data_IF_821836458421
#
_entry.id   IF_821836458421
#
_cell.length_a   1.000
_cell.length_b   1.000
_cell.length_c   1.000
_cell.angle_alpha   90.00
_cell.angle_beta   90.00
_cell.angle_gamma   90.00
#
_symmetry.space_group_name_H-M   'P 1'
#
loop_
_entity.id
_entity.type
_entity.pdbx_description
1 polymer ?
#
# COMPACT_ATOMS: atom_id res chain seq x y z
N UNK A 1 13.94 -4.10 25.54
CA UNK A 1 12.90 -5.70 25.22
C UNK A 1 13.49 -6.28 26.34
N UNK A 2 12.61 -6.05 27.30
CA UNK A 2 13.09 -6.76 28.68
C UNK A 2 12.89 -8.23 28.18
N UNK A 3 13.46 -9.17 28.06
CA UNK A 3 12.81 -10.98 28.35
C UNK A 3 12.28 -11.03 29.66
N UNK A 4 10.71 -10.98 29.41
CA UNK A 4 10.02 -11.36 30.64
C UNK A 4 10.52 -12.83 30.79
N UNK A 5 11.34 -13.65 31.80
CA UNK A 5 10.94 -14.43 31.91
C UNK A 5 9.80 -15.41 32.02
N UNK A 6 10.12 -16.10 30.93
CA UNK A 6 8.66 -17.35 30.76
C UNK A 6 8.54 -17.99 31.88
N UNK A 7 6.98 -17.55 32.63
CA UNK A 7 6.98 -18.86 34.04
C UNK A 7 7.35 -20.45 33.28
N UNK A 8 7.71 -21.44 34.28
CA UNK A 8 8.75 -22.56 34.23
C UNK A 8 7.46 -23.66 33.84
N UNK A 9 6.20 -22.89 33.41
CA UNK A 9 4.86 -23.62 33.73
C UNK A 9 3.53 -23.08 33.39
N UNK A 10 3.85 -22.07 31.89
CA UNK A 10 2.80 -21.90 31.53
C UNK A 10 1.79 -22.52 30.28
N UNK A 11 0.41 -22.48 30.76
CA UNK A 11 -0.20 -23.31 29.98
C UNK A 11 -0.09 -23.13 28.59
N UNK A 12 -0.96 -23.80 27.45
CA UNK A 12 -0.65 -23.33 25.80
C UNK A 12 -1.51 -21.78 25.96
N UNK A 13 -3.28 -22.43 26.58
CA UNK A 13 -4.42 -21.01 27.00
C UNK A 13 -3.86 -20.01 27.42
N UNK A 14 -3.16 -20.14 28.58
CA UNK A 14 -2.29 -18.53 29.04
C UNK A 14 -1.45 -18.36 28.63
N UNK A 15 -0.62 -18.82 27.53
CA UNK A 15 0.34 -18.29 26.20
C UNK A 15 -0.53 -17.52 25.25
N UNK A 16 -1.33 -18.18 24.62
CA UNK A 16 -2.28 -17.83 23.37
C UNK A 16 -2.84 -15.97 24.32
N UNK A 17 -3.56 -16.44 25.60
CA UNK A 17 -4.12 -14.83 26.23
C UNK A 17 -3.40 -13.60 26.48
N UNK A 18 -2.10 -14.64 26.99
CA UNK A 18 -1.24 -13.51 26.90
C UNK A 18 -0.41 -13.01 25.70
N UNK A 19 -0.67 -13.44 24.80
CA UNK A 19 0.22 -12.85 23.29
C UNK A 19 -1.30 -11.92 23.14
N UNK A 20 -2.38 -12.55 23.04
CA UNK A 20 -3.33 -11.82 22.45
C UNK A 20 -3.47 -10.12 23.14
N UNK A 21 -3.42 -10.46 24.72
CA UNK A 21 -3.38 -9.24 25.20
C UNK A 21 -2.55 -8.28 24.91
N UNK A 22 -0.77 -8.58 24.34
CA UNK A 22 -0.08 -8.08 24.14
C UNK A 22 -0.69 -7.62 22.97
N UNK A 23 -0.94 -8.19 21.82
CA UNK A 23 -0.99 -7.93 20.84
C UNK A 23 -2.56 -6.44 20.50
N UNK A 24 -3.16 -6.64 21.11
CA UNK A 24 -4.25 -5.62 21.38
C UNK A 24 -3.77 -4.63 21.89
N UNK A 25 -2.67 -4.39 22.38
CA UNK A 25 -1.95 -2.96 22.65
C UNK A 25 -1.17 -2.38 21.42
N UNK A 26 -1.11 -3.31 20.24
CA UNK A 26 -0.14 -3.10 19.41
C UNK A 26 -1.34 -2.49 17.86
N UNK A 27 -2.30 -2.60 18.02
CA UNK A 27 -3.56 -2.76 16.90
C UNK A 27 -3.31 -1.42 16.07
N UNK A 28 -3.56 -0.32 17.10
CA UNK A 28 -3.93 0.92 16.99
C UNK A 28 -2.66 1.10 15.72
N UNK A 29 -1.52 1.03 16.16
CA UNK A 29 -0.45 1.42 15.47
C UNK A 29 0.32 0.35 14.18
N UNK A 30 -0.39 -0.87 13.98
CA UNK A 30 -0.42 -1.32 12.71
C UNK A 30 -1.26 -0.79 11.81
N UNK A 31 -2.69 -0.90 12.83
CA UNK A 31 -3.85 0.10 11.81
C UNK A 31 -3.60 1.32 11.33
N UNK A 32 -3.03 2.25 11.91
CA UNK A 32 -2.78 4.02 11.66
C UNK A 32 -2.17 4.44 9.97
N UNK A 33 -1.95 3.38 9.37
CA UNK A 33 -1.07 3.52 8.30
C UNK A 33 -2.48 3.35 6.87
N UNK A 34 -3.19 2.65 7.67
CA UNK A 34 -4.26 1.81 6.82
C UNK A 34 -5.43 2.88 6.98
N UNK A 35 -5.42 3.87 8.21
CA UNK A 35 -6.57 4.71 8.75
C UNK A 35 -6.10 6.05 7.75
N UNK A 36 -5.22 6.24 7.70
CA UNK A 36 -4.37 7.28 6.77
C UNK A 36 -4.77 7.09 5.28
N UNK A 37 -4.41 5.89 4.83
CA UNK A 37 -4.73 5.84 3.61
C UNK A 37 -6.13 5.58 2.90
N UNK A 38 -7.46 5.52 3.97
CA UNK A 38 -8.63 5.54 4.10
C UNK A 38 -9.47 6.93 4.23
N UNK A 39 -8.37 8.05 3.88
CA UNK A 39 -8.78 9.38 4.49
C UNK A 39 -9.29 9.67 6.03
N UNK A 40 -8.42 9.22 6.86
CA UNK A 40 -9.15 9.71 8.36
C UNK A 40 -7.76 9.84 9.01
N UNK A 41 -6.88 10.75 8.78
CA UNK A 41 -5.58 11.07 10.23
C UNK A 41 -5.95 11.55 10.95
N UNK A 42 -5.16 11.66 11.85
CA UNK A 42 -5.25 12.50 12.89
C UNK A 42 -6.33 13.89 13.58
N UNK A 43 -5.82 14.71 12.04
CA UNK A 43 -6.60 15.93 12.31
C UNK A 43 -7.83 15.96 12.09
N UNK A 44 -8.59 14.41 11.78
CA UNK A 44 -10.30 14.44 11.31
C UNK A 44 -10.88 13.77 12.95
N UNK A 45 -10.06 13.80 13.55
CA UNK A 45 -10.62 13.03 14.91
C UNK A 45 -10.30 14.24 16.39
N UNK A 46 -9.59 15.48 15.74
CA UNK A 46 -8.99 16.47 16.95
C UNK A 46 -10.74 16.96 17.66
N UNK A 47 -10.43 17.48 18.56
CA UNK A 47 -11.03 18.00 19.82
C UNK A 47 -11.76 19.11 18.89
N UNK A 48 -13.07 19.04 19.29
CA UNK A 48 -13.32 20.43 18.53
C UNK A 48 -12.93 22.05 19.45
N UNK A 49 -12.71 23.10 18.77
CA UNK A 49 -12.66 24.35 19.44
C UNK A 49 -14.05 24.57 20.50
N UNK A 50 -13.11 24.67 21.57
CA UNK A 50 -13.59 25.51 22.75
C UNK A 50 -13.74 26.77 23.25
N UNK A 51 -14.43 27.23 23.86
CA UNK A 51 -14.89 28.86 24.56
C UNK A 51 -13.94 28.74 25.97
N UNK A 52 -14.05 29.94 26.43
CA UNK A 52 -12.55 30.23 27.79
C UNK A 52 -13.45 29.62 28.91
N UNK A 53 -14.66 29.41 28.54
CA UNK A 53 -15.70 28.34 29.45
C UNK A 53 -15.57 27.26 29.48
N UNK A 54 -14.74 26.43 28.01
CA UNK A 54 -14.44 24.92 27.85
C UNK A 54 -15.47 24.18 27.24
N UNK A 55 -17.10 25.33 27.34
CA UNK A 55 -17.39 24.36 25.85
C UNK A 55 -17.76 24.53 24.43
N UNK A 56 -18.33 23.99 23.37
CA UNK A 56 -18.04 23.56 22.27
C UNK A 56 -18.12 25.04 22.00
N UNK A 57 -17.51 25.49 20.95
CA UNK A 57 -17.58 27.49 20.76
C UNK A 57 -18.17 27.22 19.10
N UNK A 58 -19.62 27.73 18.92
CA UNK A 58 -20.04 27.09 17.12
C UNK A 58 -19.74 28.42 16.71
N UNK A 59 -19.02 29.46 17.04
CA UNK A 59 -18.84 30.33 16.67
C UNK A 59 -17.25 30.50 16.03
N UNK A 60 -16.81 29.52 16.14
CA UNK A 60 -15.29 29.63 15.66
C UNK A 60 -15.17 28.40 14.64
N UNK A 61 -14.68 28.88 13.60
CA UNK A 61 -14.75 27.56 12.64
C UNK A 61 -13.88 26.54 12.65
N UNK A 62 -13.87 25.46 12.79
CA UNK A 62 -13.52 24.53 13.13
C UNK A 62 -13.19 23.28 11.81
N UNK A 63 -12.48 23.80 10.52
CA UNK A 63 -12.03 22.90 9.36
C UNK A 63 -10.78 21.97 9.73
N UNK A 64 -11.14 20.52 9.00
CA UNK A 64 -10.13 19.77 9.32
C UNK A 64 -10.10 18.95 7.99
N UNK A 65 -9.17 20.40 7.71
CA UNK A 65 -8.93 19.42 5.71
C UNK A 65 -7.48 18.71 6.09
N UNK A 66 -7.53 18.04 5.75
CA UNK A 66 -5.97 16.87 5.48
C UNK A 66 -5.83 16.82 3.89
N UNK A 67 -4.51 15.98 3.62
CA UNK A 67 -3.91 15.92 2.23
C UNK A 67 -3.71 14.33 2.66
N UNK A 68 -3.80 13.35 0.68
CA UNK A 68 -3.94 12.07 0.69
C UNK A 68 -2.37 11.76 0.10
N UNK A 69 -1.51 12.62 0.58
CA UNK A 69 -0.35 11.98 0.43
C UNK A 69 0.37 10.78 0.57
N UNK A 70 -0.36 10.13 1.49
CA UNK A 70 -0.16 8.65 2.24
C UNK A 70 -0.28 8.03 1.19
N UNK A 71 -0.99 8.28 0.56
CA UNK A 71 -2.36 6.92 -0.39
C UNK A 71 -1.80 7.16 -1.73
N UNK A 72 -0.84 8.54 -1.91
CA UNK A 72 -0.55 8.91 -3.53
C UNK A 72 1.08 7.93 -3.17
N UNK A 73 1.95 8.09 -2.25
CA UNK A 73 3.23 7.33 -2.11
C UNK A 73 3.05 6.16 -2.05
N UNK A 74 2.04 5.39 -1.45
CA UNK A 74 1.52 4.22 -1.04
C UNK A 74 1.69 3.21 -2.90
N UNK A 75 0.37 4.19 -3.14
CA UNK A 75 0.00 3.81 -4.27
C UNK A 75 1.18 3.92 -5.77
N UNK A 76 1.75 4.62 -5.61
CA UNK A 76 2.97 5.09 -6.55
C UNK A 76 3.87 3.61 -6.05
N UNK A 77 4.33 3.62 -5.32
CA UNK A 77 4.80 2.11 -4.72
C UNK A 77 4.29 1.09 -5.60
N UNK A 78 3.31 0.60 -5.10
CA UNK A 78 2.75 -0.74 -5.72
C UNK A 78 2.62 -0.76 -6.84
N UNK A 79 1.77 0.38 -7.66
CA UNK A 79 1.85 0.36 -8.88
C UNK A 79 3.21 0.26 -9.70
N UNK A 80 3.85 1.06 -8.94
CA UNK A 80 5.69 1.00 -10.01
C UNK A 80 5.91 -0.95 -9.65
N UNK A 81 5.82 -1.53 -8.54
CA UNK A 81 6.59 -2.89 -8.54
C UNK A 81 5.44 -4.00 -9.32
N UNK A 82 4.67 -3.76 -9.00
CA UNK A 82 3.43 -5.07 -9.48
C UNK A 82 2.00 -4.72 -10.39
N UNK A 83 2.16 -3.15 -11.19
CA UNK A 83 0.83 -3.16 -12.05
C UNK A 83 0.60 -3.84 -13.42
N UNK A 84 2.08 -4.38 -13.65
CA UNK A 84 2.41 -5.14 -14.55
C UNK A 84 2.61 -6.53 -13.62
N UNK A 85 2.17 -7.83 -14.30
CA UNK A 85 2.00 -9.27 -13.65
C UNK A 85 3.01 -9.88 -13.63
N UNK A 86 3.33 -10.10 -12.50
CA UNK A 86 4.68 -11.36 -11.80
C UNK A 86 4.76 -12.27 -12.66
N UNK A 87 5.60 -12.70 -13.27
CA UNK A 87 5.77 -13.75 -14.55
C UNK A 87 6.28 -14.78 -13.50
N UNK A 88 6.32 -15.96 -13.76
CA UNK A 88 6.76 -17.38 -13.44
C UNK A 88 7.44 -18.13 -14.34
N UNK A 89 8.67 -18.59 -14.69
CA UNK A 89 9.29 -19.74 -15.77
C UNK A 89 9.96 -20.98 -15.00
N UNK A 90 10.00 -21.83 -16.00
CA UNK A 90 10.41 -23.06 -15.60
C UNK A 90 10.15 -23.55 -16.80
N UNK A 91 11.50 -24.91 -16.97
CA UNK A 91 11.93 -26.11 -17.64
C UNK A 91 10.50 -26.72 -18.28
N UNK A 92 9.90 -27.09 -17.12
CA UNK A 92 8.88 -27.98 -16.87
C UNK A 92 7.55 -27.48 -17.13
N UNK A 93 7.22 -27.51 -18.63
CA UNK A 93 5.95 -26.92 -19.09
C UNK A 93 4.48 -26.88 -18.48
N UNK A 94 4.49 -28.62 -17.84
CA UNK A 94 3.57 -28.61 -16.98
C UNK A 94 3.32 -28.46 -15.84
N UNK A 95 4.14 -28.24 -15.05
CA UNK A 95 4.27 -27.56 -13.85
C UNK A 95 3.85 -25.55 -13.87
N UNK A 96 4.61 -25.59 -15.11
CA UNK A 96 4.63 -24.00 -15.36
C UNK A 96 2.91 -23.77 -15.60
N UNK A 97 2.04 -24.98 -16.39
CA UNK A 97 0.92 -24.24 -16.70
C UNK A 97 0.06 -24.70 -15.24
N UNK A 98 0.06 -25.45 -14.33
CA UNK A 98 -0.15 -25.58 -13.29
C UNK A 98 0.20 -24.12 -11.88
N UNK A 99 1.04 -23.89 -12.22
CA UNK A 99 1.51 -22.54 -11.35
C UNK A 99 0.71 -21.41 -11.82
N UNK A 100 0.68 -21.48 -13.14
CA UNK A 100 -0.22 -20.29 -13.92
C UNK A 100 -1.55 -20.41 -13.79
N UNK A 101 -2.22 -21.60 -13.53
CA UNK A 101 -3.63 -21.66 -13.09
C UNK A 101 -4.20 -21.03 -11.68
N UNK A 102 -3.19 -21.44 -10.74
CA UNK A 102 -3.23 -21.05 -9.23
C UNK A 102 -3.17 -19.37 -9.34
N UNK A 103 -1.83 -19.01 -9.28
CA UNK A 103 -0.93 -17.75 -9.68
C UNK A 103 -1.82 -16.87 -11.24
N UNK A 104 -2.92 -17.09 -11.65
CA UNK A 104 -3.83 -16.11 -12.28
C UNK A 104 -3.98 -14.36 -12.09
N UNK A 105 -4.85 -14.12 -13.03
CA UNK A 105 -4.92 -12.36 -12.97
C UNK A 105 -5.73 -12.23 -11.70
N UNK A 106 -6.40 -13.15 -10.80
CA UNK A 106 -7.08 -13.10 -9.97
C UNK A 106 -6.46 -13.08 -8.71
N UNK A 107 -5.20 -13.29 -8.59
CA UNK A 107 -4.09 -13.34 -8.21
C UNK A 107 -3.23 -12.28 -8.09
N UNK A 108 -2.72 -11.77 -8.98
CA UNK A 108 -2.06 -10.22 -10.10
C UNK A 108 -3.02 -9.89 -8.56
N UNK A 109 -4.37 -8.80 -8.94
CA UNK A 109 -5.09 -8.20 -8.18
C UNK A 109 -4.91 -8.32 -6.68
N UNK A 110 -5.23 -9.46 -6.44
CA UNK A 110 -5.07 -9.29 -4.79
C UNK A 110 -3.49 -9.43 -4.17
N UNK A 111 -2.38 -9.58 -5.32
CA UNK A 111 -1.07 -9.38 -4.74
C UNK A 111 -0.98 -7.95 -4.52
N UNK A 112 -1.59 -7.06 -5.71
CA UNK A 112 -2.11 -5.69 -5.47
C UNK A 112 -2.38 -5.06 -4.13
N UNK A 113 -3.75 -6.07 -3.65
CA UNK A 113 -4.13 -6.10 -2.29
C UNK A 113 -3.30 -6.09 -1.36
N UNK A 114 -2.28 -7.07 -1.37
CA UNK A 114 -1.84 -7.64 -0.09
C UNK A 114 -0.61 -6.97 -0.15
N UNK A 115 0.41 -6.21 -1.16
CA UNK A 115 0.79 -5.20 -1.33
C UNK A 115 0.70 -3.67 -0.38
N UNK A 116 -0.77 -3.24 -1.03
CA UNK A 116 -1.10 -2.14 -0.38
C UNK A 116 -1.20 -2.36 1.13
N UNK A 117 -1.69 -3.49 1.81
CA UNK A 117 -1.62 -3.80 3.12
C UNK A 117 -0.69 -3.59 4.19
N UNK A 118 -0.09 -4.25 3.22
CA UNK A 118 1.87 -4.37 3.90
C UNK A 118 2.36 -3.28 3.71
N UNK A 119 2.22 -2.39 2.69
CA UNK A 119 2.54 -1.23 2.96
C UNK A 119 2.07 0.11 3.91
N UNK A 120 0.73 0.06 4.15
CA UNK A 120 -0.25 0.48 4.99
C UNK A 120 0.28 0.00 6.67
N UNK A 121 0.36 -1.40 6.43
CA UNK A 121 0.54 -1.92 8.00
C UNK A 121 1.70 -2.50 8.36
N UNK A 122 2.76 -2.25 7.50
CA UNK A 122 4.30 -2.96 7.89
C UNK A 122 4.51 -4.72 6.89
N UNK A 123 3.43 -5.26 7.54
CA UNK A 123 3.00 -6.91 7.09
C UNK A 123 1.86 -6.89 6.45
N UNK A 124 1.56 -7.93 5.89
CA UNK A 124 0.03 -8.40 5.65
C UNK A 124 0.50 -10.39 5.27
N UNK A 125 -0.67 -10.57 5.77
CA UNK A 125 -0.46 -12.29 6.04
C UNK A 125 -1.16 -12.85 4.79
N UNK A 126 -1.16 -14.07 4.18
CA UNK A 126 -1.90 -15.35 3.41
C UNK A 126 -1.92 -16.44 3.99
N UNK A 127 -2.84 -17.27 4.06
CA UNK A 127 -3.15 -18.62 4.30
C UNK A 127 -3.29 -19.30 3.23
N UNK A 128 -2.75 -20.24 3.49
CA UNK A 128 -2.93 -21.49 1.65
C UNK A 128 -3.88 -22.23 2.63
N UNK A 129 -4.93 -22.16 1.96
CA UNK A 129 -6.38 -23.66 2.41
C UNK A 129 -6.60 -24.25 1.14
N UNK A 130 -7.30 -25.58 1.33
CA UNK A 130 -8.05 -26.30 0.22
C UNK A 130 -9.60 -25.63 0.61
N UNK A 131 -10.44 -25.54 -0.20
CA UNK A 131 -11.51 -25.57 -0.56
C UNK A 131 -12.41 -26.67 -0.30
N UNK A 132 -13.67 -26.65 -0.37
CA UNK A 132 -14.74 -27.41 -0.41
C UNK A 132 -14.55 -28.51 -1.70
N UNK A 133 -14.34 -27.98 -2.19
CA UNK A 133 -14.10 -28.61 -3.67
C UNK A 133 -12.34 -29.37 -4.05
N UNK A 134 -12.02 -29.17 -2.76
CA UNK A 134 -10.66 -30.11 -2.65
C UNK A 134 -9.51 -29.03 -4.16
N UNK A 135 -9.69 -27.86 -3.94
CA UNK A 135 -8.86 -27.10 -4.65
C UNK A 135 -7.93 -26.21 -3.93
N UNK A 136 -6.85 -25.97 -4.21
CA UNK A 136 -6.09 -25.17 -3.75
C UNK A 136 -6.24 -23.59 -3.75
N UNK A 137 -6.61 -22.90 -2.49
CA UNK A 137 -6.62 -21.35 -2.38
C UNK A 137 -6.12 -20.52 -1.45
N UNK A 138 -6.03 -19.56 -1.70
CA UNK A 138 -5.45 -18.55 -1.04
C UNK A 138 -6.00 -17.38 -0.22
N UNK A 139 -5.89 -16.85 1.21
CA UNK A 139 -6.87 -16.35 1.68
C UNK A 139 -5.78 -15.58 2.55
N UNK A 140 -6.22 -13.94 2.82
CA UNK A 140 -5.87 -12.73 3.16
C UNK A 140 -6.15 -12.44 4.62
N UNK A 141 -5.13 -12.53 5.22
CA UNK A 141 -4.98 -12.46 6.86
C UNK A 141 -4.69 -11.22 7.27
N UNK A 142 -5.53 -10.27 8.01
CA UNK A 142 -5.08 -8.89 7.74
C UNK A 142 -4.53 -8.81 9.27
N UNK A 143 -3.65 -8.42 9.05
CA UNK A 143 -1.78 -7.96 10.38
C UNK A 143 -2.71 -7.79 11.29
N UNK A 144 -3.68 -6.66 11.78
CA UNK A 144 -4.53 -6.88 13.00
C UNK A 144 -4.79 -8.15 13.39
N UNK A 145 -5.34 -9.00 12.67
CA UNK A 145 -5.41 -10.33 13.65
C UNK A 145 -4.41 -11.36 13.76
N UNK A 146 -3.35 -11.11 13.08
CA UNK A 146 -2.35 -11.95 12.92
C UNK A 146 -1.32 -12.10 14.15
N UNK A 147 -0.93 -13.01 14.94
CA UNK A 147 -0.16 -13.10 16.39
C UNK A 147 0.88 -14.58 15.60
N UNK A 148 2.04 -13.95 14.80
CA UNK A 148 2.80 -14.85 14.89
C UNK A 148 3.50 -15.58 15.82
N UNK A 149 4.13 -16.95 16.40
CA UNK A 149 4.75 -17.35 17.17
C UNK A 149 6.09 -18.28 16.38
N UNK A 150 7.20 -17.47 16.31
CA UNK A 150 8.53 -17.76 15.83
C UNK A 150 9.53 -18.74 16.84
N UNK A 151 10.22 -19.55 16.12
CA UNK A 151 10.96 -20.44 16.44
C UNK A 151 12.31 -19.90 16.89
N UNK A 152 12.69 -18.68 16.49
CA UNK A 152 14.03 -17.90 16.72
C UNK A 152 13.58 -16.61 16.47
N UNK A 153 14.59 -15.96 17.08
CA UNK A 153 14.58 -14.41 16.98
C UNK A 153 14.95 -13.55 15.41
N UNK A 154 15.14 -14.30 14.78
CA UNK A 154 15.31 -13.59 13.33
C UNK A 154 13.79 -14.04 12.54
N UNK A 155 13.04 -14.57 13.31
CA UNK A 155 11.44 -14.67 12.49
C UNK A 155 11.46 -15.21 10.79
N UNK A 156 12.41 -16.73 10.71
CA UNK A 156 12.35 -16.78 9.56
C UNK A 156 11.16 -18.16 10.04
N UNK A 157 11.13 -18.96 10.69
CA UNK A 157 10.36 -20.16 10.89
C UNK A 157 9.05 -19.77 11.80
N UNK A 158 8.06 -20.35 11.70
CA UNK A 158 6.87 -20.17 12.37
C UNK A 158 6.75 -21.55 13.31
N UNK A 159 6.46 -21.27 14.63
CA UNK A 159 6.31 -22.07 15.86
C UNK A 159 4.34 -22.30 15.45
N UNK A 160 4.39 -21.50 15.34
CA UNK A 160 2.53 -21.97 15.78
C UNK A 160 2.32 -20.27 14.83
N UNK A 161 0.57 -20.02 14.98
CA UNK A 161 0.09 -18.85 14.46
C UNK A 161 -1.17 -18.68 14.99
N UNK A 162 -1.57 -17.70 15.90
CA UNK A 162 -2.75 -17.08 16.37
C UNK A 162 -3.77 -16.43 15.33
N UNK A 163 -4.78 -16.77 14.76
CA UNK A 163 -5.74 -15.46 14.44
C UNK A 163 -6.68 -15.30 15.36
N UNK A 164 -6.74 -13.96 15.51
CA UNK A 164 -7.87 -13.36 16.64
C UNK A 164 -8.93 -12.51 15.87
N UNK A 165 -10.25 -12.82 15.51
CA UNK A 165 -11.14 -12.06 14.83
C UNK A 165 -12.55 -12.44 15.52
N UNK A 166 -13.12 -11.05 14.91
CA UNK A 166 -14.73 -11.12 15.26
C UNK A 166 -15.63 -11.26 15.08
N UNK A 167 -16.42 -13.07 14.90
CA UNK A 167 -17.66 -13.38 14.35
C UNK A 167 -18.65 -13.26 14.97
N UNK A 168 -20.14 -12.72 14.20
CA UNK A 168 -21.71 -12.74 15.29
C UNK A 168 -21.34 -11.95 16.40
N UNK A 169 -20.57 -10.71 16.86
CA UNK A 169 -20.50 -10.45 17.74
C UNK A 169 -19.82 -11.08 18.96
N UNK A 170 -19.12 -12.08 18.79
CA UNK A 170 -17.71 -12.93 19.73
C UNK A 170 -16.37 -12.94 19.15
N UNK A 171 -15.55 -12.75 19.99
CA UNK A 171 -14.22 -12.65 19.49
C UNK A 171 -13.89 -14.20 19.26
N UNK A 172 -13.06 -14.55 18.03
CA UNK A 172 -12.86 -16.02 17.70
C UNK A 172 -11.47 -16.16 17.95
N UNK A 173 -10.79 -17.41 18.29
CA UNK A 173 -9.15 -17.44 18.03
C UNK A 173 -9.28 -18.86 17.46
N UNK A 174 -7.84 -18.58 16.34
CA UNK A 174 -7.56 -19.74 15.75
C UNK A 174 -6.00 -19.90 16.57
N UNK A 175 -5.74 -21.54 16.57
CA UNK A 175 -4.51 -21.78 17.06
C UNK A 175 -4.05 -22.90 16.01
N UNK A 176 -2.98 -22.12 15.62
CA UNK A 176 -2.47 -22.93 14.53
C UNK A 176 -1.18 -23.46 14.68
N UNK A 177 -0.85 -24.87 14.52
CA UNK A 177 0.48 -25.63 14.15
C UNK A 177 1.17 -26.25 13.38
N UNK A 178 1.80 -26.99 13.25
CA UNK A 178 2.65 -27.30 12.19
C UNK A 178 1.53 -28.43 11.37
N UNK A 179 0.46 -28.94 12.46
CA UNK A 179 -0.18 -30.52 12.23
C UNK A 179 -2.30 -29.80 12.14
N UNK A 180 -1.97 -29.29 13.38
CA UNK A 180 -3.24 -28.43 13.43
C UNK A 180 -3.89 -27.54 13.92
N UNK A 181 -5.74 -27.49 13.75
CA UNK A 181 -5.72 -25.42 13.99
C UNK A 181 -6.98 -26.18 15.66
N UNK A 182 -6.36 -25.02 16.82
CA UNK A 182 -7.43 -25.42 17.64
C UNK A 182 -8.30 -24.19 17.53
N UNK A 183 -9.77 -24.28 17.68
CA UNK A 183 -10.80 -23.18 17.52
C UNK A 183 -11.12 -22.64 19.07
N UNK A 184 -11.67 -21.33 19.56
CA UNK A 184 -11.61 -20.72 20.25
C UNK A 184 -12.57 -20.13 20.69
N UNK A 185 -13.38 -19.89 21.45
CA UNK A 185 -14.38 -18.48 21.48
C UNK A 185 -13.64 -18.05 23.33
N UNK A 186 -13.15 -16.39 22.16
CA UNK A 186 -12.87 -15.77 23.52
C UNK A 186 -13.67 -15.10 24.18
N UNK A 187 -14.38 -15.16 25.29
CA UNK A 187 -15.22 -14.78 26.03
C UNK A 187 -15.20 -14.55 27.40
N UNK A 188 -15.06 -13.20 28.29
CA UNK A 188 -14.77 -12.81 29.60
C UNK A 188 -13.37 -12.92 29.90
N UNK A 189 -12.39 -12.66 28.89
CA UNK A 189 -11.06 -13.54 29.49
C UNK A 189 -10.36 -14.32 29.16
N UNK A 190 -11.43 -15.63 28.94
CA UNK A 190 -11.02 -16.73 28.86
C UNK A 190 -11.20 -17.41 27.33
N UNK A 191 -10.69 -18.67 27.12
CA UNK A 191 -10.66 -19.71 25.85
C UNK A 191 -11.69 -20.42 26.34
N UNK A 192 -12.47 -20.43 25.37
CA UNK A 192 -13.82 -21.17 25.56
C UNK A 192 -13.20 -22.71 24.53
N UNK A 193 -13.97 -23.60 24.10
CA UNK A 193 -13.56 -24.75 23.05
C UNK A 193 -14.85 -24.06 22.06
N UNK A 194 -14.27 -23.76 20.54
CA UNK A 194 -15.72 -23.52 19.48
C UNK A 194 -15.54 -24.95 18.76
N UNK A 195 -16.84 -25.22 18.99
CA UNK A 195 -17.28 -25.87 18.03
C UNK A 195 -17.97 -25.41 16.52
N UNK A 196 -17.80 -24.54 16.12
CA UNK A 196 -18.59 -23.96 15.30
C UNK A 196 -18.18 -24.22 13.77
N UNK A 197 -17.06 -25.04 13.97
CA UNK A 197 -16.47 -25.18 12.20
C UNK A 197 -16.58 -26.61 12.67
N UNK A 198 -16.60 -27.21 13.36
CA UNK A 198 -17.31 -28.97 13.50
C UNK A 198 -17.49 -29.43 14.86
N UNK A 199 -18.02 -30.57 14.84
CA UNK A 199 -18.10 -31.60 15.60
C UNK A 199 -16.58 -31.75 16.78
N UNK A 200 -15.63 -31.22 16.57
CA UNK A 200 -14.44 -31.01 17.26
C UNK A 200 -13.92 -29.82 17.15
N UNK A 201 -13.46 -28.87 18.23
CA UNK A 201 -12.89 -27.53 17.96
C UNK A 201 -10.84 -28.20 18.25
N UNK A 202 -10.89 -29.21 17.68
CA UNK A 202 -8.96 -29.82 17.20
C UNK A 202 -9.50 -30.03 15.56
N UNK A 203 -9.26 -29.41 14.84
CA UNK A 203 -9.18 -30.19 13.53
C UNK A 203 -7.64 -30.11 13.18
N UNK A 204 -7.62 -30.94 11.55
CA UNK A 204 -6.87 -31.08 10.21
C UNK A 204 -6.80 -29.75 9.28
N UNK A 205 -5.37 -29.35 8.96
CA UNK A 205 -5.39 -28.19 8.17
C UNK A 205 -6.86 -27.91 7.01
N UNK A 206 -6.82 -29.20 6.55
CA UNK A 206 -7.78 -29.50 5.20
C UNK A 206 -7.83 -30.94 5.41
N UNK A 207 -9.15 -31.21 4.42
CA UNK A 207 -9.46 -32.68 4.24
C UNK A 207 -9.55 -32.61 2.37
N UNK A 208 -9.09 -33.89 2.43
CA UNK A 208 -9.18 -34.23 0.85
C UNK A 208 -10.10 -35.33 0.72
N UNK A 209 -11.61 -35.26 0.54
CA UNK A 209 -12.68 -36.83 0.83
C UNK A 209 -12.71 -36.13 2.23
N UNK A 210 -12.70 -38.07 2.36
CA UNK A 210 -13.11 -38.43 3.52
C UNK A 210 -11.25 -38.02 5.08
N UNK A 211 -10.37 -37.57 3.97
CA UNK A 211 -8.87 -37.91 4.76
C UNK A 211 -8.74 -36.52 5.26
N UNK A 212 -8.75 -36.86 6.34
CA UNK A 212 -7.88 -35.55 7.19
C UNK A 212 -6.16 -35.38 6.74
N UNK A 213 -5.60 -34.34 6.44
CA UNK A 213 -4.42 -33.75 5.94
C UNK A 213 -4.05 -32.48 6.23
N UNK A 214 -2.72 -32.39 6.83
CA UNK A 214 -1.59 -31.59 6.90
C UNK A 214 -1.19 -30.83 6.24
N UNK A 215 -0.42 -29.63 6.26
CA UNK A 215 0.67 -29.05 5.39
C UNK A 215 2.15 -29.36 5.82
N UNK A 216 2.36 -30.53 7.42
CA UNK A 216 3.36 -30.18 8.11
C UNK A 216 3.93 -29.31 8.37
N UNK A 217 3.45 -27.48 8.30
CA UNK A 217 4.18 -26.68 8.60
C UNK A 217 2.83 -25.78 8.92
N UNK A 218 2.66 -24.33 10.08
CA UNK A 218 2.25 -23.54 10.02
C UNK A 218 1.81 -22.49 8.70
N UNK A 219 0.24 -23.26 8.12
CA UNK A 219 0.05 -22.08 6.80
C UNK A 219 -0.36 -20.68 6.97
N UNK A 220 0.77 -19.85 7.35
CA UNK A 220 0.84 -18.57 7.33
C UNK A 220 1.88 -18.43 6.59
N UNK A 221 2.28 -17.04 5.11
CA UNK A 221 3.26 -16.81 5.00
C UNK A 221 3.48 -15.10 5.00
N UNK A 222 4.16 -14.27 5.69
CA UNK A 222 4.14 -13.24 5.27
C UNK A 222 4.52 -11.82 4.42
N UNK A 223 3.74 -11.54 3.92
CA UNK A 223 4.51 -10.51 2.98
C UNK A 223 4.70 -9.30 3.71
N UNK A 224 6.04 -8.88 3.97
CA UNK A 224 6.67 -7.71 4.63
C UNK A 224 7.10 -6.85 4.03
N UNK A 225 6.31 -5.35 4.41
CA UNK A 225 6.87 -4.36 3.55
C UNK A 225 8.29 -3.80 3.06
N UNK A 226 8.90 -4.25 4.93
CA UNK A 226 10.72 -3.78 4.59
C UNK A 226 11.02 -4.72 6.35
N UNK A 227 12.16 -4.99 5.80
CA UNK A 227 12.53 -5.73 7.39
C UNK A 227 12.32 -5.33 8.64
N UNK A 228 11.87 -4.12 9.08
CA UNK A 228 11.33 -3.63 10.44
C UNK A 228 10.10 -4.21 11.10
N UNK A 229 9.11 -4.62 9.28
CA UNK A 229 7.90 -4.66 9.35
C UNK A 229 6.82 -3.44 9.96
N UNK A 230 6.97 -2.20 9.72
CA UNK A 230 6.71 -1.00 9.73
C UNK A 230 5.72 -0.51 8.23
N UNK A 231 4.76 0.39 8.70
CA UNK A 231 4.27 1.14 8.08
C UNK A 231 4.78 2.40 7.05
N UNK A 232 4.93 2.44 5.83
CA UNK A 232 5.69 3.64 5.04
C UNK A 232 4.98 4.72 5.54
N UNK A 233 3.61 5.04 6.40
CA UNK A 233 3.63 6.37 6.62
C UNK A 233 4.90 6.79 7.95
N UNK A 234 5.15 5.69 8.87
CA UNK A 234 6.18 6.48 9.61
C UNK A 234 7.34 7.13 9.05
N UNK A 235 7.47 6.94 8.20
CA UNK A 235 8.94 7.89 7.30
C UNK A 235 8.19 9.31 7.51
N UNK A 236 6.92 9.68 7.32
CA UNK A 236 6.39 10.97 6.98
C UNK A 236 5.13 11.28 7.71
N UNK A 237 4.76 10.40 8.77
CA UNK A 237 3.43 11.19 9.62
C UNK A 237 3.29 12.57 9.68
N UNK A 238 4.84 12.55 10.86
CA UNK A 238 4.84 13.89 11.52
C UNK A 238 4.75 15.23 10.73
N UNK A 239 5.13 15.15 9.34
CA UNK A 239 5.26 15.89 8.01
C UNK A 239 3.50 16.37 7.91
N UNK A 240 3.12 15.42 7.39
CA UNK A 240 1.78 15.36 7.31
C UNK A 240 0.71 15.78 8.05
N UNK A 241 0.91 15.40 9.33
CA UNK A 241 0.39 15.93 10.50
C UNK A 241 0.51 17.55 10.70
N UNK A 242 1.71 17.80 10.26
CA UNK A 242 2.13 19.04 10.28
C UNK A 242 1.08 20.16 9.26
N UNK A 243 1.51 19.34 8.00
CA UNK A 243 1.10 20.03 6.81
C UNK A 243 -0.95 20.04 7.24
N UNK A 244 -1.50 19.00 7.48
CA UNK A 244 -2.69 19.28 7.80
C UNK A 244 -3.38 20.19 8.32
N UNK A 245 -2.86 20.05 10.03
CA UNK A 245 -3.09 21.16 10.98
C UNK A 245 -2.16 22.52 10.18
N UNK A 246 -1.52 23.13 9.48
CA UNK A 246 -1.05 24.45 8.87
C UNK A 246 -2.56 24.77 8.07
N UNK A 247 -2.87 23.46 6.94
CA UNK A 247 -3.56 23.98 6.06
C UNK A 247 -5.16 24.61 6.36
N UNK A 248 -5.18 23.50 7.88
CA UNK A 248 -6.76 23.79 8.36
C UNK A 248 -7.03 24.94 9.33
N UNK A 249 -5.59 25.37 9.72
CA UNK A 249 -5.70 26.35 10.65
C UNK A 249 -5.53 27.58 9.41
N UNK A 250 -4.94 27.79 8.38
CA UNK A 250 -4.68 28.74 7.58
C UNK A 250 -6.43 28.76 7.05
N UNK A 251 -7.62 27.94 6.79
CA UNK A 251 -8.55 27.77 6.81
C UNK A 251 -9.51 28.60 7.36
N UNK A 252 -9.27 28.16 8.79
CA UNK A 252 -9.88 29.03 10.07
C UNK A 252 -9.45 30.42 9.86
N UNK A 253 -8.50 31.00 9.56
CA UNK A 253 -7.99 31.92 9.96
C UNK A 253 -8.31 32.97 8.52
N UNK A 254 -8.95 32.22 7.53
CA UNK A 254 -9.92 32.99 6.34
C UNK A 254 -11.07 33.22 6.47
N UNK A 255 -11.29 32.34 7.40
CA UNK A 255 -12.87 32.32 8.02
C UNK A 255 -12.87 33.62 9.20
N UNK A 256 -12.30 33.19 9.84
CA UNK A 256 -12.25 34.35 10.93
C UNK A 256 -11.76 35.78 10.33
N UNK A 257 -11.21 36.14 9.37
CA UNK A 257 -10.48 37.28 8.83
C UNK A 257 -11.40 37.80 8.23
N UNK A 258 -12.81 37.04 7.16
CA UNK A 258 -13.81 37.60 6.92
C UNK A 258 -14.51 38.71 7.54
N UNK A 259 -14.63 38.38 9.45
CA UNK A 259 -15.36 39.31 10.37
C UNK A 259 -14.46 40.18 10.47
N UNK A 260 -14.40 41.34 10.23
CA UNK A 260 -13.82 42.61 11.04
C UNK A 260 -14.08 43.03 12.52
N UNK A 261 -13.81 43.26 13.20
CA UNK A 261 -13.36 43.58 14.68
C UNK A 261 -13.41 44.80 14.43
N UNK A 262 -14.71 45.34 14.82
CA UNK A 262 -14.96 46.74 15.63
C UNK A 262 -15.03 47.44 16.93
N UNK A 263 -14.09 48.46 16.80
CA UNK A 263 -13.58 48.85 17.79
C UNK A 263 -14.58 49.80 18.23
N UNK A 264 -15.37 50.02 19.12
CA UNK A 264 -16.27 50.89 19.48
C UNK A 264 -15.69 52.13 20.06
N UNK A 265 -15.83 53.25 19.99
CA UNK A 265 -15.36 54.27 21.20
C UNK A 265 -16.31 55.26 21.25
N UNK A 266 -16.41 55.81 22.49
CA UNK A 266 -17.46 56.46 23.13
C UNK A 266 -18.60 55.50 23.18
N UNK A 267 -19.04 54.81 23.12
CA UNK A 267 -19.98 53.68 23.70
C UNK A 267 -20.11 52.69 24.52
N UNK A 268 -20.11 54.27 25.86
CA UNK A 268 -19.91 53.34 27.64
C UNK A 268 -22.04 52.99 27.83
N UNK A 269 -22.36 51.34 28.08
CA UNK A 269 -23.38 51.50 28.00
C UNK A 269 -24.62 50.51 27.26
N UNK A 270 -24.30 50.65 26.13
CA UNK A 270 -24.93 50.13 24.78
C UNK A 270 -24.44 48.78 25.10
N UNK A 271 -26.22 47.69 24.59
CA UNK A 271 -26.08 46.37 24.52
C UNK A 271 -25.44 46.10 23.14
N UNK A 272 -23.90 45.27 23.23
CA UNK A 272 -23.41 44.79 22.20
C UNK A 272 -23.70 43.80 20.83
N UNK A 273 -25.11 43.31 21.42
CA UNK A 273 -25.79 42.31 20.96
C UNK A 273 -26.62 43.11 19.99
N UNK A 274 -27.53 43.89 20.29
CA UNK A 274 -28.20 45.46 19.76
C UNK A 274 -27.41 46.13 19.07
N UNK A 275 -26.33 46.62 18.99
CA UNK A 275 -25.26 47.12 18.53
C UNK A 275 -24.79 46.28 17.14
N UNK A 276 -24.65 44.82 16.82
CA UNK A 276 -24.28 43.88 16.27
C UNK A 276 -25.55 43.52 15.29
N UNK A 277 -26.31 43.33 16.20
CA UNK A 277 -27.79 43.29 14.99
C UNK A 277 -28.11 44.71 14.22
N UNK A 278 -28.16 45.58 14.66
CA UNK A 278 -28.17 46.78 14.11
C UNK A 278 -27.59 46.99 13.17
N UNK A 279 -25.47 46.82 13.18
CA UNK A 279 -25.01 46.86 11.84
C UNK A 279 -25.06 45.46 10.87
N UNK A 280 -25.41 44.24 11.14
CA UNK A 280 -25.22 43.42 10.49
C UNK A 280 -27.02 43.64 9.09
N UNK A 281 -28.00 44.28 10.20
CA UNK A 281 -29.12 44.29 9.53
C UNK A 281 -29.38 45.54 8.46
N UNK A 282 -28.91 46.52 9.40
CA UNK A 282 -28.78 47.99 7.95
C UNK A 282 -27.54 48.60 7.72
N UNK A 283 -26.18 47.80 8.04
CA UNK A 283 -25.29 47.92 7.21
C UNK A 283 -24.62 49.46 7.49
N UNK A 284 -25.26 50.26 9.01
CA UNK A 284 -25.41 51.42 9.03
C UNK A 284 -24.76 51.34 9.93
N UNK A 285 -24.57 52.77 11.02
CA UNK A 285 -24.55 53.24 12.25
C UNK A 285 -24.61 54.41 12.50
N UNK A 286 -25.09 55.11 13.83
CA UNK A 286 -25.56 56.54 14.07
C UNK A 286 -24.18 56.82 15.01
N UNK A 287 -23.29 57.52 14.46
CA UNK A 287 -21.99 57.85 15.37
C UNK A 287 -22.75 59.53 16.34
N UNK A 288 -22.71 59.82 17.43
CA UNK A 288 -23.25 61.10 17.86
C UNK A 288 -21.67 62.20 17.60
N UNK A 289 -22.02 63.13 16.89
CA UNK A 289 -20.49 64.29 16.37
C UNK A 289 -20.12 64.54 17.23
N UNK A 290 -20.61 65.15 18.39
CA UNK A 290 -20.03 66.01 19.84
C UNK A 290 -19.42 65.39 20.95
N UNK A 291 -18.98 64.00 21.00
CA UNK A 291 -18.32 63.19 22.40
C UNK A 291 -17.13 62.30 21.50
N UNK A 292 -16.81 62.18 20.15
CA UNK A 292 -15.23 61.62 20.20
C UNK A 292 -16.14 60.00 19.68
N UNK A 293 -17.14 59.88 19.67
CA UNK A 293 -17.50 58.21 19.27
C UNK A 293 -17.29 57.88 17.78
N UNK A 294 -16.92 56.79 17.68
CA UNK A 294 -16.57 56.45 16.51
C UNK A 294 -16.29 54.74 16.60
N UNK A 295 -16.37 54.40 15.00
CA UNK A 295 -16.12 52.95 14.67
C UNK A 295 -14.72 52.78 14.08
N UNK A 296 -14.30 52.06 14.84
CA UNK A 296 -12.90 51.82 13.71
C UNK A 296 -12.82 50.24 13.84
N UNK A 297 -12.01 49.88 11.93
CA UNK A 297 -12.65 48.23 11.73
C UNK A 297 -10.86 47.96 12.12
N UNK A 298 -10.55 46.68 12.28
CA UNK A 298 -9.69 46.17 12.48
C UNK A 298 -9.56 44.92 11.83
N UNK A 299 -8.99 44.00 10.53
CA UNK A 299 -8.91 43.15 9.47
C UNK A 299 -7.83 42.45 9.97
N UNK A 300 -7.95 41.09 9.92
CA UNK A 300 -7.29 40.21 10.34
C UNK A 300 -5.99 40.03 9.27
N UNK A 301 -5.25 40.36 8.89
CA UNK A 301 -4.13 40.16 7.57
C UNK A 301 -3.89 38.35 7.65
N UNK A 302 -4.25 37.90 6.42
CA UNK A 302 -3.90 35.98 6.23
C UNK A 302 -2.53 36.16 5.83
N UNK A 303 -1.55 35.49 6.13
CA UNK A 303 -0.23 35.52 6.03
C UNK A 303 0.15 34.24 4.40
N UNK A 304 -0.63 34.78 3.65
CA UNK A 304 -0.87 33.84 2.83
C UNK A 304 0.67 32.95 2.05
N UNK A 305 1.32 34.30 1.18
CA UNK A 305 2.55 33.80 0.82
C UNK A 305 2.93 33.02 2.17
N UNK A 306 3.68 33.11 3.35
CA UNK A 306 4.31 32.49 4.43
C UNK A 306 3.48 31.02 4.03
N UNK A 307 2.21 31.36 4.60
CA UNK A 307 1.88 29.64 4.79
C UNK A 307 2.30 29.05 3.07
N UNK A 308 1.88 29.26 2.23
CA UNK A 308 1.96 28.71 0.89
C UNK A 308 3.41 28.20 0.43
N UNK A 309 4.47 29.33 1.28
CA UNK A 309 5.53 28.72 1.00
C UNK A 309 6.12 27.86 1.86
N UNK A 310 5.61 27.40 3.18
CA UNK A 310 5.60 26.64 4.24
C UNK A 310 5.11 25.02 4.06
N UNK A 311 3.96 25.27 3.26
CA UNK A 311 3.26 23.91 3.06
C UNK A 311 3.91 23.67 1.58
N UNK A 312 4.74 24.08 0.69
CA UNK A 312 5.05 24.01 -0.45
C UNK A 312 6.77 23.00 0.17
N UNK A 313 7.45 23.81 1.30
CA UNK A 313 8.03 23.16 1.63
C UNK A 313 8.11 22.10 2.64
N UNK A 314 6.65 22.00 3.20
CA UNK A 314 6.36 20.46 3.89
C UNK A 314 6.01 19.32 2.53
N UNK A 315 5.08 19.68 1.80
CA UNK A 315 5.66 18.82 0.54
C UNK A 315 6.64 17.99 0.26
N UNK A 316 7.79 19.31 -0.35
CA UNK A 316 8.63 18.55 -0.62
C UNK A 316 9.18 17.44 0.12
N UNK A 317 9.63 17.55 1.63
CA UNK A 317 9.77 16.79 2.23
C UNK A 317 9.15 15.59 2.62
N UNK A 318 7.97 15.29 2.46
CA UNK A 318 6.95 14.41 2.94
C UNK A 318 7.15 13.49 1.48
N UNK A 319 7.67 14.07 -0.10
CA UNK A 319 7.70 13.27 -1.71
C UNK A 319 9.35 12.85 -1.13
N UNK A 320 9.90 13.75 -0.35
CA UNK A 320 11.41 13.07 -0.27
C UNK A 320 11.93 11.81 0.86
N UNK A 321 10.97 11.81 1.57
CA UNK A 321 10.83 11.48 2.60
C UNK A 321 10.42 9.99 2.75
N UNK A 322 9.36 9.94 1.96
CA UNK A 322 8.22 8.98 1.11
C UNK A 322 8.92 8.43 0.30
N UNK A 323 10.06 8.79 -0.32
CA UNK A 323 11.12 8.52 -1.71
C UNK A 323 10.04 8.22 -2.71
N UNK A 324 8.74 9.50 -2.68
CA UNK A 324 8.00 9.31 -4.09
C UNK A 324 9.05 10.37 -5.19
N UNK A 325 7.95 10.15 -6.41
CA UNK A 325 8.51 11.09 -7.67
C UNK A 325 7.43 12.18 -7.59
N UNK A 326 7.71 13.31 -7.76
CA UNK A 326 7.49 14.73 -8.00
C UNK A 326 6.98 14.77 -9.18
N UNK A 327 5.19 14.61 -9.75
CA UNK A 327 4.89 15.07 -11.21
C UNK A 327 4.63 16.35 -11.31
N UNK A 328 5.09 17.40 -10.63
CA UNK A 328 4.78 18.82 -10.75
C UNK A 328 5.43 19.09 -12.22
N UNK A 329 4.68 19.42 -13.41
CA UNK A 329 5.48 20.29 -14.58
C UNK A 329 6.61 20.72 -14.21
N UNK A 330 6.85 21.92 -13.54
CA UNK A 330 8.46 22.86 -13.57
C UNK A 330 9.27 21.86 -12.69
N UNK A 331 9.10 20.51 -13.03
CA UNK A 331 10.38 19.32 -12.02
C UNK A 331 11.03 18.96 -13.68
N UNK A 332 9.74 18.55 -14.58
CA UNK A 332 9.84 17.76 -15.48
C UNK A 332 10.66 18.17 -16.98
N UNK A 333 10.07 19.41 -17.12
CA UNK A 333 10.59 20.35 -18.09
C UNK A 333 10.23 19.90 -19.09
N UNK A 334 9.81 20.33 -20.15
CA UNK A 334 8.97 20.03 -22.07
C UNK A 334 9.16 18.80 -22.36
N UNK A 335 10.39 17.95 -22.09
CA UNK A 335 10.76 16.32 -22.48
C UNK A 335 11.68 16.03 -21.70
N UNK A 336 11.55 15.45 -20.50
CA UNK A 336 13.23 15.09 -20.02
C UNK A 336 13.43 13.54 -20.59
N UNK A 337 14.99 13.44 -20.42
CA UNK A 337 16.12 12.87 -21.02
C UNK A 337 15.48 11.52 -20.47
N UNK A 338 15.46 9.91 -21.06
CA UNK A 338 15.74 8.48 -20.29
C UNK A 338 17.07 8.68 -19.45
N UNK A 339 17.57 9.43 -18.93
CA UNK A 339 18.28 9.63 -18.25
C UNK A 339 17.99 10.18 -16.87
N UNK A 340 17.19 11.08 -17.56
CA UNK A 340 16.45 12.50 -15.81
C UNK A 340 15.72 11.70 -15.64
N UNK A 341 14.64 10.87 -16.30
CA UNK A 341 13.97 9.94 -15.91
C UNK A 341 14.14 8.94 -14.92
N UNK A 342 15.40 8.25 -14.95
CA UNK A 342 16.02 7.27 -14.01
C UNK A 342 16.41 8.21 -12.99
N UNK A 343 17.06 9.46 -13.07
CA UNK A 343 17.33 10.04 -11.80
C UNK A 343 15.70 10.21 -10.71
N UNK A 344 14.76 9.93 -11.86
CA UNK A 344 13.93 10.97 -10.75
C UNK A 344 13.14 9.92 -10.11
N UNK A 345 12.73 8.76 -10.88
CA UNK A 345 12.28 7.01 -10.13
C UNK A 345 13.53 6.77 -9.04
N UNK A 346 14.69 6.83 -9.11
CA UNK A 346 15.63 6.32 -8.05
C UNK A 346 15.31 6.41 -7.17
N UNK A 347 14.85 7.11 -6.34
CA UNK A 347 14.69 6.77 -4.80
C UNK A 347 13.70 5.89 -4.96
N UNK A 348 12.29 5.88 -5.90
CA UNK A 348 10.92 4.79 -5.47
C UNK A 348 11.80 3.87 -5.96
N UNK A 349 12.57 3.38 -7.10
CA UNK A 349 13.33 2.38 -7.14
C UNK A 349 13.38 1.61 -6.00
N UNK A 350 14.17 2.23 -5.52
CA UNK A 350 15.43 1.80 -4.09
C UNK A 350 14.19 1.69 -3.45
N UNK A 351 12.80 2.23 -2.80
CA UNK A 351 11.98 1.44 -2.28
C UNK A 351 11.42 0.66 -2.60
N UNK A 352 11.03 0.00 -3.68
CA UNK A 352 10.15 -0.87 -5.01
C UNK A 352 10.68 -2.28 -4.69
N UNK A 353 12.13 -1.88 -4.80
CA UNK A 353 13.49 -2.93 -4.45
C UNK A 353 13.02 -3.91 -3.34
N UNK A 354 12.87 -2.82 -2.47
CA UNK A 354 12.75 -3.22 -0.89
C UNK A 354 11.86 -4.47 -0.89
N UNK A 355 10.64 -3.66 -1.28
CA UNK A 355 9.62 -4.66 -1.25
C UNK A 355 9.65 -5.86 -2.21
N UNK A 356 10.00 -6.03 -3.43
CA UNK A 356 10.64 -6.67 -3.99
C UNK A 356 11.09 -7.93 -3.47
N UNK A 357 11.63 -7.77 -2.63
CA UNK A 357 12.78 -8.81 -2.58
C UNK A 357 12.04 -9.47 -1.27
N UNK A 358 11.19 -8.52 0.05
CA UNK A 358 10.50 -9.18 0.65
C UNK A 358 8.94 -10.04 0.11
N UNK A 359 8.59 -9.48 -0.54
CA UNK A 359 7.46 -9.81 -1.65
C UNK A 359 8.15 -11.46 -2.36
N UNK A 360 9.29 -11.83 -3.11
CA UNK A 360 9.81 -12.92 -3.57
C UNK A 360 9.81 -13.90 -2.73
N UNK A 361 10.74 -13.79 -1.34
CA UNK A 361 10.89 -14.49 -0.60
C UNK A 361 9.02 -15.12 -0.23
N UNK A 362 8.00 -14.40 -0.25
CA UNK A 362 7.15 -14.32 0.08
C UNK A 362 5.99 -15.66 -0.80
N UNK A 363 6.57 -15.20 -1.82
CA UNK A 363 6.26 -16.04 -3.45
C UNK A 363 6.78 -17.56 -3.45
N UNK A 364 8.23 -17.48 -2.88
CA UNK A 364 8.75 -18.78 -2.89
C UNK A 364 7.96 -19.75 -2.16
N UNK A 365 8.15 -19.22 -1.00
CA UNK A 365 7.22 -19.60 0.09
C UNK A 365 5.73 -20.55 -0.25
N UNK A 366 5.12 -19.22 -0.98
CA UNK A 366 4.01 -19.84 -1.60
C UNK A 366 3.90 -20.76 -2.76
N UNK A 367 4.49 -20.80 -3.58
CA UNK A 367 5.43 -21.90 -4.53
C UNK A 367 5.89 -22.88 -4.40
N UNK A 368 6.04 -23.18 -2.43
CA UNK A 368 6.65 -24.43 -2.11
C UNK A 368 5.26 -25.30 -1.97
N UNK A 369 3.96 -24.50 -1.37
CA UNK A 369 2.88 -25.06 -1.09
C UNK A 369 1.94 -25.57 -1.97
N UNK A 370 2.16 -25.10 -3.49
CA UNK A 370 1.61 -25.59 -4.65
C UNK A 370 2.32 -26.79 -4.85
N UNK A 371 3.86 -26.28 -5.01
CA UNK A 371 4.68 -27.70 -5.68
C UNK A 371 3.96 -28.71 -4.65
N UNK A 372 4.01 -28.52 -3.45
CA UNK A 372 3.74 -30.07 -2.48
C UNK A 372 2.44 -30.54 -2.67
N UNK A 373 1.43 -29.51 -2.87
CA UNK A 373 0.28 -29.92 -2.80
C UNK A 373 -0.59 -30.20 -4.27
N UNK A 374 0.28 -30.25 -5.35
CA UNK A 374 -0.37 -30.81 -6.97
C UNK A 374 1.23 -31.91 -7.09
N UNK A 375 1.73 -31.46 -5.72
CA UNK A 375 3.09 -32.89 -6.33
C UNK A 375 3.88 -32.21 -7.75
N UNK A 376 4.12 -31.55 -7.81
CA UNK A 376 4.74 -31.16 -8.92
C UNK A 376 6.35 -31.43 -8.58
N UNK A 377 6.71 -31.86 -9.84
CA UNK A 377 8.22 -32.68 -9.75
C UNK A 377 9.36 -31.92 -10.23
N UNK A 378 9.13 -30.36 -9.27
CA UNK A 378 9.94 -29.91 -9.42
C UNK A 378 10.17 -28.96 -8.24
N UNK A 379 11.60 -27.89 -7.99
CA UNK A 379 11.76 -27.41 -6.62
C UNK A 379 11.61 -25.94 -6.98
N UNK A 380 11.58 -25.35 -5.73
CA UNK A 380 10.80 -23.65 -5.89
C UNK A 380 12.25 -22.98 -6.37
N UNK A 381 13.32 -23.60 -6.25
CA UNK A 381 14.63 -22.79 -6.99
C UNK A 381 14.06 -23.18 -8.63
N UNK A 382 13.82 -24.02 -9.08
CA UNK A 382 13.94 -24.26 -10.38
C UNK A 382 12.35 -23.73 -11.25
N UNK A 383 11.64 -22.61 -10.49
CA UNK A 383 11.11 -21.47 -10.94
C UNK A 383 11.57 -20.16 -10.95
N UNK A 384 11.97 -19.27 -11.67
CA UNK A 384 11.81 -18.03 -12.00
C UNK A 384 10.95 -17.33 -11.77
N UNK A 385 10.96 -16.01 -11.03
CA UNK A 385 9.91 -15.08 -10.31
C UNK A 385 10.53 -13.99 -10.76
N UNK A 386 10.01 -13.54 -11.94
CA UNK A 386 10.27 -12.13 -12.83
C UNK A 386 9.15 -10.81 -12.54
N UNK A 387 9.96 -9.79 -11.39
CA UNK A 387 9.09 -8.32 -11.69
C UNK A 387 8.95 -7.58 -12.47
N UNK A 388 7.81 -7.22 -13.15
CA UNK A 388 8.24 -7.03 -14.37
C UNK A 388 7.59 -5.00 -13.74
N UNK A 389 8.76 -4.27 -13.69
CA UNK A 389 8.35 -2.70 -12.99
C UNK A 389 7.72 -1.55 -14.11
N UNK A 390 6.86 -1.05 -13.55
CA UNK A 390 6.36 -0.21 -14.37
C UNK A 390 6.85 1.39 -14.84
N UNK A 391 8.47 1.08 -15.34
CA UNK A 391 9.28 2.05 -15.43
C UNK A 391 8.71 2.57 -16.81
N UNK A 392 8.77 4.26 -16.32
CA UNK A 392 8.64 5.31 -18.07
C UNK A 392 9.99 5.07 -18.64
N UNK A 393 9.53 4.86 -19.86
CA UNK A 393 11.06 4.99 -20.72
C UNK A 393 10.62 6.17 -21.41
N UNK A 394 12.00 6.52 -22.32
CA UNK A 394 11.69 7.69 -23.42
C UNK A 394 11.80 6.65 -24.71
N UNK A 395 10.63 6.20 -25.41
CA UNK A 395 10.28 5.13 -26.28
C UNK A 395 10.61 5.16 -27.36
N UNK A 396 11.31 6.57 -27.95
CA UNK A 396 11.88 7.35 -28.87
C UNK A 396 13.52 6.97 -28.57
N UNK A 397 13.87 6.86 -27.74
CA UNK A 397 15.93 6.86 -27.36
C UNK A 397 15.31 5.33 -27.34
N UNK A 398 14.67 4.76 -26.64
CA UNK A 398 14.87 3.13 -26.65
C UNK A 398 14.92 2.37 -27.84
N UNK A 399 14.09 2.83 -28.54
CA UNK A 399 13.56 2.86 -30.10
C UNK A 399 14.79 2.98 -31.07
N UNK A 400 16.21 4.03 -30.66
CA UNK A 400 16.75 4.85 -31.60
C UNK A 400 17.86 3.56 -31.20
N UNK A 401 18.53 3.47 -29.76
CA UNK A 401 18.90 2.80 -29.35
C UNK A 401 19.30 1.31 -30.06
N UNK A 402 17.98 0.60 -29.68
CA UNK A 402 17.27 -0.33 -30.89
C UNK A 402 18.79 -0.83 -32.06
N UNK A 403 17.73 0.20 -32.71
CA UNK A 403 18.31 0.63 -34.62
C UNK A 403 20.12 1.03 -34.24
N UNK A 404 20.43 1.47 -33.43
CA UNK A 404 21.95 1.69 -33.88
C UNK A 404 22.75 0.54 -32.84
N UNK A 405 22.37 -0.30 -32.23
CA UNK A 405 23.11 -1.35 -31.02
C UNK A 405 23.15 -2.32 -32.41
N UNK A 406 23.82 -2.53 -33.03
CA UNK A 406 24.50 -3.30 -34.60
C UNK A 406 25.06 -4.32 -34.10
N UNK A 407 25.53 -4.96 -32.65
CA UNK A 407 26.23 -5.83 -32.28
C UNK A 407 25.27 -6.76 -31.04
N UNK A 408 23.87 -6.32 -30.83
CA UNK A 408 23.33 -7.18 -29.94
C UNK A 408 22.23 -7.81 -31.23
N UNK A 409 22.44 -9.15 -30.19
CA UNK A 409 20.94 -10.55 -30.86
C UNK A 409 19.74 -9.47 -31.31
N UNK A 410 19.11 -10.02 -32.01
CA UNK A 410 17.34 -9.94 -32.33
C UNK A 410 16.64 -10.23 -31.61
N UNK A 411 16.75 -11.04 -30.65
CA UNK A 411 16.42 -11.55 -29.48
C UNK A 411 16.60 -10.12 -28.16
N UNK A 412 17.79 -9.86 -27.75
CA UNK A 412 18.05 -9.46 -26.92
C UNK A 412 17.58 -7.69 -27.46
N UNK A 413 17.38 -6.80 -28.53
CA UNK A 413 16.75 -5.93 -28.98
C UNK A 413 15.07 -6.40 -28.86
N UNK A 414 14.71 -7.15 -29.65
CA UNK A 414 13.29 -7.29 -29.62
C UNK A 414 12.90 -7.67 -28.16
N UNK A 415 13.42 -8.13 -27.20
CA UNK A 415 13.22 -8.29 -26.00
C UNK A 415 13.18 -7.15 -24.83
N UNK A 416 14.04 -6.16 -24.94
CA UNK A 416 13.80 -4.87 -24.69
C UNK A 416 13.15 -3.59 -25.14
N UNK A 417 12.50 -4.16 -26.65
CA UNK A 417 12.00 -2.98 -26.98
C UNK A 417 10.85 -2.63 -26.75
N UNK A 418 10.40 -1.30 -26.44
CA UNK A 418 9.07 -0.88 -25.74
C UNK A 418 7.59 -1.17 -26.45
N UNK A 419 7.49 -1.19 -27.29
CA UNK A 419 6.42 -2.10 -28.05
C UNK A 419 6.34 -3.83 -27.96
N UNK A 420 7.31 -4.30 -27.90
CA UNK A 420 6.84 -5.79 -27.53
C UNK A 420 6.56 -6.21 -26.32
N UNK A 421 5.35 -6.93 -26.34
CA UNK A 421 4.69 -7.27 -25.00
C UNK A 421 4.89 -8.79 -24.56
N UNK A 422 5.39 -9.79 -25.96
CA UNK A 422 5.86 -10.61 -25.44
C UNK A 422 6.69 -11.37 -26.97
N UNK A 423 8.03 -11.46 -26.32
CA UNK A 423 9.27 -11.22 -27.20
C UNK A 423 9.43 -12.73 -27.89
N UNK A 424 8.68 -13.71 -27.31
CA UNK A 424 8.56 -15.25 -27.50
C UNK A 424 7.76 -15.28 -29.30
N UNK A 425 6.76 -14.57 -28.97
CA UNK A 425 5.49 -14.26 -29.63
C UNK A 425 6.05 -13.64 -31.04
N UNK A 426 6.75 -12.32 -30.97
CA UNK A 426 7.28 -11.41 -31.77
C UNK A 426 8.71 -12.09 -32.45
N UNK A 427 9.21 -13.11 -31.61
CA UNK A 427 10.34 -13.14 -32.49
C UNK A 427 9.79 -14.59 -33.34
N UNK A 428 8.85 -15.39 -32.72
CA UNK A 428 8.50 -16.64 -33.98
C UNK A 428 7.79 -15.90 -35.10
N UNK A 429 7.33 -14.09 -35.30
CA UNK A 429 6.45 -13.53 -36.13
C UNK A 429 7.76 -13.15 -36.92
N UNK A 430 9.08 -12.96 -36.49
CA UNK A 430 10.32 -12.13 -36.95
C UNK A 430 10.46 -12.93 -38.08
N UNK A 431 11.14 -14.85 -37.08
CA UNK A 431 11.44 -15.78 -38.02
C UNK A 431 10.58 -16.23 -39.60
N UNK A 432 9.04 -16.12 -39.13
CA UNK A 432 7.96 -16.56 -39.95
C UNK A 432 8.31 -15.16 -41.23
N UNK A 433 8.53 -14.25 -41.24
CA UNK A 433 8.11 -13.42 -42.12
C UNK A 433 10.17 -13.66 -43.00
N UNK A 434 10.80 -13.70 -42.18
CA UNK A 434 12.04 -14.00 -42.95
C UNK A 434 12.09 -15.47 -43.56
N UNK A 435 11.21 -16.16 -43.07
CA UNK A 435 11.16 -17.89 -43.89
C UNK A 435 9.90 -17.03 -45.64
N UNK A 436 8.91 -16.01 -45.24
CA UNK A 436 8.72 -15.78 -46.42
C UNK A 436 9.00 -14.90 -47.35
N UNK A 437 10.44 -14.18 -46.56
CA UNK A 437 10.89 -13.39 -48.26
C UNK A 437 11.88 -14.39 -49.37
N UNK A 438 11.22 -14.28 -50.64
CA UNK A 438 11.74 -14.88 -51.61
C UNK A 438 13.42 -15.11 -51.84
N UNK A 439 14.10 -15.81 -51.14
CA UNK A 439 15.54 -16.22 -51.93
C UNK A 439 16.36 -15.53 -52.64
N UNK A 440 16.87 -14.39 -52.61
CA UNK A 440 17.58 -13.45 -53.87
C UNK A 440 18.02 -15.07 -54.68
N UNK A 441 18.62 -15.84 -55.15
CA UNK A 441 19.38 -16.65 -55.38
C UNK A 441 18.18 -17.16 -56.86
N UNK A 442 16.73 -17.10 -56.45
CA UNK A 442 15.59 -17.68 -57.68
C UNK A 442 15.94 -16.54 -58.89
N UNK A 443 15.90 -15.04 -58.56
CA UNK A 443 16.20 -13.91 -59.42
C UNK A 443 17.27 -13.95 -60.52
N UNK A 444 18.61 -14.56 -60.43
CA UNK A 444 19.84 -14.58 -61.10
C UNK A 444 19.44 -15.78 -62.07
N UNK A 445 19.02 -16.61 -62.29
CA UNK A 445 19.30 -17.28 -63.34
C UNK A 445 17.70 -17.79 -64.57
N UNK A 446 17.78 -16.41 -64.45
CA UNK A 446 16.44 -16.40 -65.74
C UNK A 446 16.43 -14.98 -66.55
N UNK A 447 17.74 -14.93 -66.67
CA UNK A 447 18.17 -13.89 -68.17
C UNK A 447 19.32 -14.48 -68.78
N UNK A 448 19.59 -15.85 -69.28
CA UNK A 448 20.48 -16.45 -70.10
C UNK A 448 19.57 -17.31 -71.20
N UNK A 449 18.89 -16.96 -72.17
CA UNK A 449 19.20 -17.44 -73.11
C UNK A 449 17.82 -16.67 -74.34
N UNK A 450 18.61 -15.36 -75.13
CA UNK A 450 17.47 -15.05 -76.13
C UNK A 450 18.67 -14.29 -76.89
N UNK A 451 19.42 -14.76 -77.55
CA UNK A 451 20.14 -14.28 -78.82
C UNK A 451 18.90 -14.88 -80.05
N UNK A 452 18.68 -13.68 -81.10
CA UNK A 452 18.26 -13.80 -82.76
C UNK A 452 19.41 -14.43 -83.40
N UNK A 453 18.80 -15.43 -84.08
CA UNK A 453 19.61 -15.56 -85.72
C UNK A 453 18.74 -15.00 -86.99
#
# INVERSE_FOLDING_TARGET
>A
VIEQIKPQYETQEEMILRLINKHKETVDDITVGERYYNHQPDVVFNAPKRNVKGEIDPFKPDWRMFTNYHQNLVDQKVAYAVSNPVTYGTDDDKSLKTIQQVLNHKWDDKLVDILTAASNKGIEWIQPYVDEQGEFKTFRVPAEQAIPVWTNKEREELKAFIRLYELDGGERVEYWTEHDVTFYELKDGQLIPDYYQGDDHIQPHYYLGNNSMSWNRVPFIPFKNNPQEISDLFMYKTIIDAMDKRLSDTQNTFDESTELIYVLKGYEGEDLEEFMHHLKYYKAINVDGDGGGGVDTIQIEVPVQSAKEYLDMLRDYVIEFGQGVDFQQDKFGNSPSGIALKFMYSNLDLKANKLKNKTLTALQELLQYIIDFYKLNIKVQDVEITFNFNVMVNELEQSQIGVNSQYLSKETVVTNHPWVNDPVAEMERIDQEELALPSIEEGLNGQENNEPT
#
